data_IF_724066037614
#
_entry.id   IF_724066037614
#
_cell.length_a   1.000
_cell.length_b   1.000
_cell.length_c   1.000
_cell.angle_alpha   90.00
_cell.angle_beta   90.00
_cell.angle_gamma   90.00
#
_symmetry.space_group_name_H-M   'P 1'
#
loop_
_entity.id
_entity.type
_entity.pdbx_description
1 polymer ?
#
# COMPACT_ATOMS: atom_id res chain seq x y z
N UNK A 1 -17.12 18.15 -17.94
CA UNK A 1 -18.04 17.84 -17.03
C UNK A 1 -18.30 16.38 -16.83
N UNK A 2 -17.43 15.59 -16.22
CA UNK A 2 -17.86 14.31 -15.76
C UNK A 2 -18.19 14.15 -14.77
N UNK A 3 -19.60 14.53 -13.75
CA UNK A 3 -19.84 14.11 -12.41
C UNK A 3 -19.16 12.82 -12.01
N UNK A 4 -19.06 12.93 -10.70
CA UNK A 4 -18.68 11.80 -9.70
C UNK A 4 -19.59 10.83 -9.51
N UNK A 5 -19.59 9.85 -10.19
CA UNK A 5 -20.47 8.80 -9.13
C UNK A 5 -20.33 8.57 -8.41
N UNK A 6 -21.82 8.62 -7.02
CA UNK A 6 -21.95 8.61 -6.21
C UNK A 6 -21.35 7.18 -5.25
N UNK A 7 -20.39 7.51 -4.82
CA UNK A 7 -19.78 6.29 -4.16
C UNK A 7 -20.92 5.61 -3.25
N UNK A 8 -21.49 4.16 -3.71
CA UNK A 8 -22.57 3.49 -2.93
C UNK A 8 -21.92 3.51 -1.45
N UNK A 9 -22.72 3.93 -0.71
CA UNK A 9 -22.26 4.15 0.94
C UNK A 9 -22.03 2.41 1.69
N UNK A 10 -23.51 1.66 0.94
CA UNK A 10 -23.10 0.51 1.23
C UNK A 10 -22.13 -0.73 0.91
N UNK A 11 -21.62 -0.05 0.04
CA UNK A 11 -19.66 -0.72 -0.55
C UNK A 11 -18.78 -0.77 0.68
N UNK A 12 -18.67 1.07 1.27
CA UNK A 12 -18.09 1.52 2.21
C UNK A 12 -18.04 0.58 3.52
N UNK A 13 -19.10 0.62 3.63
CA UNK A 13 -20.14 -0.49 5.10
C UNK A 13 -19.43 -1.88 4.71
N UNK A 14 -19.85 -2.53 3.65
CA UNK A 14 -19.00 -3.94 3.71
C UNK A 14 -17.36 -4.19 3.44
N UNK A 15 -16.80 -3.25 3.08
CA UNK A 15 -15.04 -2.91 3.10
C UNK A 15 -14.92 -3.01 4.51
N UNK A 16 -15.46 -1.82 5.56
CA UNK A 16 -15.01 -1.71 6.80
C UNK A 16 -15.67 -2.94 7.63
N UNK A 17 -16.86 -3.62 7.39
CA UNK A 17 -17.18 -4.75 8.12
C UNK A 17 -16.39 -6.13 7.66
N UNK A 18 -15.49 -6.48 6.73
CA UNK A 18 -14.27 -7.60 6.18
C UNK A 18 -13.06 -6.58 7.17
N UNK A 19 -12.77 -5.84 6.80
CA UNK A 19 -11.76 -4.97 7.77
C UNK A 19 -11.76 -5.51 8.98
N UNK A 20 -13.04 -4.98 9.61
CA UNK A 20 -13.16 -5.26 11.54
C UNK A 20 -13.06 -6.74 11.60
N UNK A 21 -13.41 -8.13 10.48
CA UNK A 21 -13.85 -9.25 10.55
C UNK A 21 -11.79 -9.61 10.42
N UNK A 22 -11.10 -9.16 9.94
CA UNK A 22 -9.75 -9.48 9.23
C UNK A 22 -9.22 -9.24 10.68
N UNK A 23 -9.47 -7.74 11.30
CA UNK A 23 -8.60 -7.55 12.37
C UNK A 23 -8.53 -7.79 13.39
N UNK A 24 -9.57 -8.91 14.04
CA UNK A 24 -9.98 -9.51 14.68
C UNK A 24 -9.34 -11.14 14.93
N UNK A 25 -8.18 -11.59 13.89
CA UNK A 25 -8.10 -12.69 13.51
C UNK A 25 -6.85 -13.07 14.09
N UNK A 26 -6.62 -14.24 14.62
CA UNK A 26 -5.32 -14.86 15.16
C UNK A 26 -4.09 -14.49 14.94
N UNK A 27 -4.34 -13.58 13.72
CA UNK A 27 -2.67 -13.87 13.29
C UNK A 27 -1.94 -12.67 13.37
N UNK A 28 -2.51 -11.31 13.84
CA UNK A 28 -1.36 -10.57 14.34
C UNK A 28 -1.05 -10.88 15.51
N UNK A 29 -1.45 -11.58 16.51
CA UNK A 29 -1.06 -11.62 18.04
C UNK A 29 0.08 -13.07 17.83
N UNK A 30 -0.21 -13.99 16.56
CA UNK A 30 0.58 -15.04 16.45
C UNK A 30 2.06 -15.06 15.89
N UNK A 31 1.90 -13.27 15.00
CA UNK A 31 3.29 -12.63 14.23
C UNK A 31 3.99 -12.16 15.23
N UNK A 32 3.32 -11.32 16.29
CA UNK A 32 3.88 -11.01 17.66
C UNK A 32 4.86 -12.17 18.51
N UNK A 33 4.30 -13.08 18.91
CA UNK A 33 4.32 -14.26 19.76
C UNK A 33 5.47 -15.01 19.22
N UNK A 34 5.40 -15.17 17.35
CA UNK A 34 6.83 -15.85 16.79
C UNK A 34 8.17 -15.06 16.90
N UNK A 35 7.62 -13.86 16.68
CA UNK A 35 8.75 -12.48 16.65
C UNK A 35 9.43 -12.87 18.16
N UNK A 36 8.84 -13.15 19.34
CA UNK A 36 9.20 -13.03 20.55
C UNK A 36 10.15 -14.50 20.72
N UNK A 37 9.53 -15.32 20.41
CA UNK A 37 10.40 -17.16 20.15
C UNK A 37 10.97 -17.17 19.69
N UNK A 38 11.33 -16.25 18.56
CA UNK A 38 12.38 -16.14 17.43
C UNK A 38 13.55 -15.14 17.95
N UNK A 39 13.41 -14.52 19.26
CA UNK A 39 14.38 -13.94 20.21
C UNK A 39 14.14 -12.34 19.45
N UNK A 40 13.28 -11.85 19.47
CA UNK A 40 13.59 -10.52 18.94
C UNK A 40 13.11 -9.10 19.98
N UNK A 41 14.16 -8.94 20.47
CA UNK A 41 14.09 -7.56 21.56
C UNK A 41 13.23 -6.48 21.70
N UNK A 42 12.75 -5.88 19.79
CA UNK A 42 12.14 -5.47 19.50
C UNK A 42 10.96 -5.79 18.47
N UNK A 43 9.42 -5.17 18.59
CA UNK A 43 8.68 -5.90 17.82
C UNK A 43 7.91 -4.19 17.31
N UNK A 44 8.14 -3.89 16.17
CA UNK A 44 7.30 -2.67 16.02
C UNK A 44 6.07 -3.31 14.68
N UNK A 45 4.93 -2.66 15.06
CA UNK A 45 3.82 -3.13 14.30
C UNK A 45 3.26 -2.05 13.79
N UNK A 46 3.16 -1.92 11.92
CA UNK A 46 2.74 -1.10 11.37
C UNK A 46 1.89 -1.55 10.59
N UNK A 47 0.75 -0.46 10.46
CA UNK A 47 -0.34 -0.45 9.03
C UNK A 47 0.06 1.07 7.97
N UNK A 48 -0.78 0.27 7.25
CA UNK A 48 -0.68 1.07 5.39
C UNK A 48 -1.76 1.39 5.14
N UNK A 49 -1.93 1.29 4.11
CA UNK A 49 -2.73 1.94 2.69
C UNK A 49 -4.27 1.07 3.94
N UNK A 50 -4.60 -0.01 3.92
CA UNK A 50 -5.56 -0.72 4.23
C UNK A 50 -6.15 -0.13 5.33
N UNK A 51 -5.39 0.43 6.58
CA UNK A 51 -6.33 1.16 7.95
C UNK A 51 -5.79 2.23 7.88
N UNK A 52 -4.62 3.01 7.08
CA UNK A 52 -4.57 4.75 6.58
C UNK A 52 -5.85 5.30 6.04
N UNK A 53 -6.34 4.48 5.03
CA UNK A 53 -7.57 5.31 4.44
C UNK A 53 -8.73 4.63 4.99
N UNK A 54 -9.18 4.26 5.96
CA UNK A 54 -10.24 4.14 6.17
C UNK A 54 -10.76 4.91 7.76
N UNK A 55 -11.78 5.57 7.27
CA UNK A 55 -12.19 6.12 8.11
C UNK A 55 -12.31 6.14 9.82
N UNK A 56 -12.45 4.46 10.69
CA UNK A 56 -12.36 4.11 11.23
C UNK A 56 -10.70 3.91 11.96
N UNK A 57 -9.94 4.29 11.00
CA UNK A 57 -8.61 3.88 11.45
C UNK A 57 -7.79 4.00 13.14
N UNK A 58 -8.19 4.83 13.29
CA UNK A 58 -8.11 5.38 14.93
C UNK A 58 -8.18 4.36 15.70
N UNK A 59 -9.64 3.78 15.99
CA UNK A 59 -10.57 3.01 16.64
C UNK A 59 -9.91 1.64 16.06
N UNK A 60 -10.14 0.82 14.98
CA UNK A 60 -9.33 0.00 14.64
C UNK A 60 -7.65 -0.23 15.61
N UNK A 61 -7.14 0.67 15.10
CA UNK A 61 -5.74 0.86 15.33
C UNK A 61 -5.23 0.53 17.10
N UNK A 62 -6.41 0.97 17.70
CA UNK A 62 -6.46 1.18 18.90
C UNK A 62 -6.97 -0.26 19.99
N UNK A 63 -7.54 -0.85 19.16
CA UNK A 63 -7.98 -2.21 19.33
C UNK A 63 -7.41 -2.87 18.99
N UNK A 64 -6.57 -2.89 17.61
CA UNK A 64 -5.48 -3.90 17.47
C UNK A 64 -4.24 -3.57 18.34
N UNK A 65 -4.11 -2.67 18.77
CA UNK A 65 -2.97 -2.23 19.62
C UNK A 65 -2.87 -3.56 20.87
N UNK A 66 -4.23 -2.69 21.81
CA UNK A 66 -5.01 -3.53 22.65
C UNK A 66 -4.68 -5.55 22.58
N UNK A 67 -5.30 -5.64 21.48
CA UNK A 67 -5.01 -7.17 20.76
C UNK A 67 -3.54 -7.57 21.18
N UNK A 68 -2.78 -7.13 20.29
CA UNK A 68 -1.34 -7.46 20.42
C UNK A 68 -0.38 -6.98 21.79
N UNK A 69 -1.01 -6.13 22.53
CA UNK A 69 0.25 -5.91 23.61
C UNK A 69 0.97 -4.87 23.00
N UNK A 70 0.54 -4.11 21.53
CA UNK A 70 1.84 -3.41 21.19
C UNK A 70 1.55 -2.00 20.43
N UNK A 71 1.51 -0.97 20.27
CA UNK A 71 1.75 0.42 19.91
C UNK A 71 1.47 0.07 18.14
N UNK A 72 0.38 -0.08 17.36
CA UNK A 72 -0.13 -0.59 16.26
C UNK A 72 0.22 1.36 15.35
N UNK A 73 1.58 1.49 14.93
CA UNK A 73 1.59 2.79 14.11
C UNK A 73 0.83 2.76 12.69
N UNK A 74 -0.07 3.82 12.48
CA UNK A 74 -0.37 4.24 10.86
C UNK A 74 0.84 4.55 10.19
N UNK A 75 1.45 3.96 9.17
CA UNK A 75 2.64 4.48 8.24
C UNK A 75 1.58 5.34 7.58
N UNK A 76 2.86 7.38 7.37
CA UNK A 76 2.26 7.80 6.02
C UNK A 76 2.72 7.20 5.08
N UNK A 77 1.88 7.22 3.84
CA UNK A 77 2.27 6.73 2.51
C UNK A 77 3.96 7.82 2.01
N UNK A 78 4.33 8.45 2.66
CA UNK A 78 5.91 8.87 1.83
C UNK A 78 6.57 8.43 2.55
N UNK A 79 6.53 7.29 4.34
CA UNK A 79 6.80 6.95 5.06
C UNK A 79 7.02 5.54 4.63
N UNK A 80 6.02 4.96 3.90
CA UNK A 80 5.59 3.67 3.69
C UNK A 80 6.85 3.67 2.18
N UNK A 81 6.79 4.41 1.18
CA UNK A 81 7.86 4.48 0.37
C UNK A 81 9.07 4.18 0.74
N UNK A 82 9.68 5.26 1.60
CA UNK A 82 10.77 5.10 1.94
C UNK A 82 10.90 4.14 2.68
N UNK A 83 10.37 3.34 3.48
CA UNK A 83 10.74 2.22 4.28
C UNK A 83 10.56 0.88 3.14
N UNK A 84 9.97 0.52 2.34
CA UNK A 84 10.13 0.12 1.24
C UNK A 84 11.20 -0.16 0.38
N UNK A 85 11.91 1.69 0.24
CA UNK A 85 13.20 1.25 -0.50
C UNK A 85 14.63 1.13 0.30
N UNK A 86 14.47 1.34 1.18
CA UNK A 86 15.39 0.90 2.19
C UNK A 86 15.52 -0.50 2.57
N UNK A 87 14.34 -1.28 2.40
CA UNK A 87 14.42 -2.59 2.44
C UNK A 87 15.28 -3.47 1.38
N UNK A 88 14.73 -2.94 0.16
CA UNK A 88 15.16 -3.03 -1.52
C UNK A 88 16.39 -2.45 -1.58
N UNK A 89 16.82 -1.63 -1.34
CA UNK A 89 17.71 -0.75 -1.95
C UNK A 89 19.18 -1.81 -2.25
N UNK A 90 19.96 -2.49 -1.17
CA UNK A 90 20.84 -3.35 -1.11
C UNK A 90 21.03 -4.37 -1.84
N UNK A 91 19.81 -4.72 -2.87
CA UNK A 91 19.51 -5.75 -4.35
C UNK A 91 19.47 -5.17 -5.64
N UNK A 92 19.45 -3.44 -5.11
CA UNK A 92 20.11 -2.47 -6.44
C UNK A 92 21.27 -2.48 -6.93
N UNK A 93 21.49 -1.99 -7.78
CA UNK A 93 22.94 -1.62 -8.68
C UNK A 93 23.41 -0.29 -7.89
N UNK A 94 24.88 -0.52 -7.54
CA UNK A 94 25.21 0.54 -6.29
C UNK A 94 25.71 1.96 -7.29
N UNK A 95 25.53 1.70 -8.65
CA UNK A 95 25.81 2.71 -9.16
C UNK A 95 24.57 2.65 -10.07
N UNK A 96 24.59 3.98 -10.86
CA UNK A 96 23.42 4.41 -12.05
C UNK A 96 22.27 4.29 -11.85
N UNK A 97 21.28 5.00 -12.88
CA UNK A 97 20.06 5.84 -12.42
C UNK A 97 19.41 4.76 -12.43
N UNK A 98 18.64 4.23 -12.24
CA UNK A 98 17.38 3.00 -11.82
C UNK A 98 16.08 3.76 -11.50
N UNK A 99 14.94 2.31 -11.78
CA UNK A 99 13.80 2.84 -11.43
C UNK A 99 13.26 1.45 -10.63
N UNK A 100 13.33 1.81 -8.96
CA UNK A 100 12.58 0.63 -8.31
C UNK A 100 11.04 1.00 -7.91
N UNK A 101 10.37 -0.28 -8.56
CA UNK A 101 8.84 -0.44 -8.31
C UNK A 101 8.59 -1.47 -7.45
N UNK A 102 7.67 -0.88 -6.58
CA UNK A 102 7.03 -1.85 -5.35
C UNK A 102 5.49 -1.57 -5.68
N UNK A 103 5.00 -2.95 -6.13
CA UNK A 103 3.71 -3.06 -6.28
C UNK A 103 3.07 -4.16 -5.30
N UNK A 104 2.18 -2.90 -4.56
CA UNK A 104 1.28 -3.50 -3.74
C UNK A 104 0.02 -4.32 -3.92
N UNK A 105 -1.18 -4.22 -2.97
CA UNK A 105 -1.97 -4.84 -2.87
C UNK A 105 -3.56 -3.09 -3.43
N UNK A 106 -3.14 -1.56 -3.02
CA UNK A 106 -4.27 -1.12 -2.95
C UNK A 106 -2.86 0.44 -3.71
N UNK A 107 -1.79 0.68 -4.05
CA UNK A 107 -1.32 0.94 -4.61
C UNK A 107 0.05 0.88 -5.10
N UNK A 108 0.60 1.22 -5.98
CA UNK A 108 1.94 0.77 -7.16
C UNK A 108 3.16 2.21 -6.43
N UNK A 109 4.42 2.26 -6.22
CA UNK A 109 5.04 3.09 -5.42
C UNK A 109 5.80 3.13 -6.80
N UNK A 110 6.73 4.42 -7.23
CA UNK A 110 7.90 3.97 -8.32
C UNK A 110 8.88 5.17 -7.88
N UNK A 111 10.09 4.41 -7.35
CA UNK A 111 11.23 5.30 -7.05
C UNK A 111 12.06 5.63 -8.40
N UNK A 112 12.76 6.75 -8.54
CA UNK A 112 13.92 7.27 -9.35
C UNK A 112 14.93 6.92 -8.34
N UNK A 113 15.95 6.11 -8.93
CA UNK A 113 17.29 6.30 -7.50
C UNK A 113 18.50 6.42 -8.62
N UNK A 114 19.47 6.64 -7.75
CA UNK A 114 20.99 6.39 -8.36
C UNK A 114 21.73 5.94 -7.89
N UNK A 115 22.23 4.56 -7.76
CA UNK A 115 23.02 3.73 -6.84
C UNK A 115 21.63 3.64 -5.86
N UNK A 116 22.17 3.55 -4.49
CA UNK A 116 21.39 3.33 -3.28
C UNK A 116 20.74 4.48 -3.04
N UNK A 117 20.66 5.77 -3.31
CA UNK A 117 19.45 6.96 -2.98
C UNK A 117 18.94 7.16 -3.79
N UNK A 118 17.44 7.00 -3.29
CA UNK A 118 16.41 7.29 -3.57
C UNK A 118 16.40 9.36 -4.37
N UNK A 119 15.70 9.45 -5.08
CA UNK A 119 15.85 11.17 -6.07
C UNK A 119 14.50 11.57 -5.73
N UNK A 120 13.67 10.94 -6.26
CA UNK A 120 12.16 10.78 -6.29
C UNK A 120 11.47 10.19 -6.59
N UNK A 121 10.35 9.87 -5.20
CA UNK A 121 8.99 8.83 -5.56
C UNK A 121 7.88 9.54 -6.14
N UNK A 122 7.06 8.64 -6.67
CA UNK A 122 5.96 8.50 -6.89
C UNK A 122 4.98 7.12 -6.20
N UNK A 123 3.98 7.50 -5.75
CA UNK A 123 2.71 6.56 -5.44
C UNK A 123 1.34 6.40 -6.52
N UNK A 124 0.84 5.60 -7.60
CA UNK A 124 0.14 5.11 -8.19
C UNK A 124 -1.08 5.13 -7.47
N UNK A 125 -2.18 5.31 -7.82
CA UNK A 125 -3.34 4.55 -7.05
C UNK A 125 -3.75 3.03 -7.63
N UNK A 126 -3.04 2.58 -8.11
CA UNK A 126 -3.25 1.43 -8.63
C UNK A 126 -2.42 -0.04 -7.98
N UNK A 127 -2.94 -1.22 -8.18
CA UNK A 127 -2.26 -2.48 -6.82
C UNK A 127 -3.55 -3.58 -7.07
N UNK A 128 -2.55 -4.52 -7.09
CA UNK A 128 -3.10 -5.91 -7.01
C UNK A 128 -4.65 -5.94 -6.79
N UNK A 129 -5.17 -5.86 -5.14
CA UNK A 129 -6.52 -6.10 -4.60
C UNK A 129 -7.24 -4.65 -5.28
N UNK A 130 -7.24 -3.53 -5.58
CA UNK A 130 -7.58 -2.94 -6.44
C UNK A 130 -8.20 -2.86 -8.02
N UNK A 131 -6.89 -3.76 -8.99
CA UNK A 131 -7.24 -3.83 -10.10
C UNK A 131 -8.13 -5.31 -10.17
N UNK A 132 -7.81 -6.39 -9.43
CA UNK A 132 -8.60 -7.98 -8.81
C UNK A 132 -10.07 -7.59 -8.85
N UNK A 133 -10.30 -6.85 -8.21
CA UNK A 133 -12.11 -6.21 -8.45
C UNK A 133 -12.54 -5.74 -9.94
N UNK A 134 -12.42 -5.90 -10.69
CA UNK A 134 -12.30 -5.60 -12.01
C UNK A 134 -12.42 -6.65 -13.28
N UNK A 135 -12.25 -7.69 -12.33
CA UNK A 135 -12.17 -8.74 -13.33
C UNK A 135 -13.01 -9.91 -12.60
N UNK A 136 -13.70 -10.85 -13.56
CA UNK A 136 -14.48 -11.54 -13.22
C UNK A 136 -13.92 -13.32 -13.49
N UNK A 137 -14.27 -14.55 -12.72
CA UNK A 137 -13.61 -15.74 -12.98
C UNK A 137 -12.73 -16.10 -12.99
N UNK A 138 -11.96 -16.69 -12.44
CA UNK A 138 -10.97 -17.18 -12.37
C UNK A 138 -10.34 -18.59 -13.26
N UNK A 139 -9.65 -18.34 -14.15
CA UNK A 139 -8.92 -17.27 -14.56
C UNK A 139 -10.05 -16.40 -15.61
N UNK A 140 -9.60 -15.05 -15.33
CA UNK A 140 -9.93 -13.93 -16.00
C UNK A 140 -10.38 -14.26 -17.55
N UNK A 141 -11.03 -13.63 -18.37
CA UNK A 141 -11.26 -13.31 -19.44
C UNK A 141 -9.90 -12.59 -20.01
N UNK A 142 -9.48 -13.17 -21.33
CA UNK A 142 -8.18 -12.04 -21.78
C UNK A 142 -8.60 -10.84 -22.35
N UNK A 143 -9.84 -10.37 -23.11
CA UNK A 143 -10.09 -9.36 -23.06
C UNK A 143 -10.25 -8.48 -21.46
N UNK A 144 -10.97 -9.27 -20.49
CA UNK A 144 -11.52 -8.71 -19.28
C UNK A 144 -9.70 -7.80 -18.84
N UNK A 145 -8.98 -9.04 -18.68
CA UNK A 145 -7.77 -9.25 -18.36
C UNK A 145 -6.52 -8.04 -18.75
N UNK A 146 -6.84 -7.94 -20.24
CA UNK A 146 -6.33 -6.67 -21.41
C UNK A 146 -6.76 -5.50 -20.95
N UNK A 147 -8.04 -5.00 -20.63
CA UNK A 147 -8.94 -3.76 -19.82
C UNK A 147 -8.29 -2.90 -19.19
N UNK A 148 -7.68 -4.24 -17.35
CA UNK A 148 -6.77 -3.20 -16.83
C UNK A 148 -5.43 -2.44 -17.04
N UNK A 149 -4.84 -2.66 -18.44
CA UNK A 149 -4.27 -1.39 -18.89
C UNK A 149 -4.65 -0.11 -19.30
N UNK A 150 -5.93 0.17 -19.01
CA UNK A 150 -6.68 1.55 -18.91
C UNK A 150 -6.65 2.33 -17.89
N UNK A 151 -7.11 1.46 -16.56
CA UNK A 151 -6.42 2.41 -15.48
C UNK A 151 -5.38 2.36 -14.82
N UNK A 152 -4.58 1.31 -15.22
CA UNK A 152 -2.84 1.49 -14.92
C UNK A 152 -2.25 3.12 -16.29
N UNK A 153 -2.57 3.11 -17.39
CA UNK A 153 -1.72 3.48 -18.34
C UNK A 153 -2.67 4.78 -17.51
N UNK A 154 -3.88 5.30 -17.02
CA UNK A 154 -4.26 6.43 -16.27
C UNK A 154 -3.69 7.04 -15.49
N UNK A 155 -3.63 6.32 -14.51
CA UNK A 155 -2.78 6.27 -13.36
C UNK A 155 -1.31 6.77 -13.56
N UNK A 156 -0.81 6.34 -14.71
CA UNK A 156 0.38 6.80 -15.13
C UNK A 156 0.77 8.19 -15.64
N UNK A 157 -0.20 8.57 -17.13
CA UNK A 157 -0.36 10.04 -17.14
C UNK A 157 -1.31 10.61 -16.47
N UNK A 158 -1.54 10.54 -15.37
CA UNK A 158 -2.51 11.58 -14.63
C UNK A 158 -1.19 12.24 -13.64
N UNK A 159 -0.21 11.56 -13.04
CA UNK A 159 0.79 11.94 -12.17
C UNK A 159 2.01 12.38 -13.46
N UNK A 160 2.67 11.87 -14.44
CA UNK A 160 3.42 12.65 -14.97
C UNK A 160 2.92 14.06 -15.34
N UNK A 161 1.48 14.20 -15.12
CA UNK A 161 0.66 15.67 -15.90
C UNK A 161 0.89 16.58 -14.24
N UNK A 162 0.80 15.94 -13.01
CA UNK A 162 0.88 16.75 -11.98
C UNK A 162 2.12 16.82 -11.13
N UNK A 163 2.90 16.11 -11.66
CA UNK A 163 4.47 16.33 -10.91
C UNK A 163 5.40 17.42 -11.41
N UNK A 164 4.62 18.79 -12.05
CA UNK A 164 5.29 19.76 -12.57
C UNK A 164 6.28 20.81 -11.36
N UNK A 165 6.30 19.84 -9.78
CA UNK A 165 7.27 21.12 -9.23
C UNK A 165 6.68 20.52 -7.71
N UNK A 166 6.88 18.96 -7.55
CA UNK A 166 7.57 18.86 -6.23
C UNK A 166 8.88 17.77 -5.95
N UNK A 167 9.60 18.50 -5.80
CA UNK A 167 11.23 18.40 -5.28
C UNK A 167 10.85 17.59 -3.74
N UNK A 168 10.73 16.28 -3.49
CA UNK A 168 10.80 15.48 -2.35
C UNK A 168 12.53 16.25 -1.70
N UNK A 169 11.98 16.98 -0.79
CA UNK A 169 13.84 16.90 -0.06
C UNK A 169 13.80 16.17 1.14
N UNK A 170 15.14 15.03 0.31
CA UNK A 170 15.82 14.07 1.55
C UNK A 170 16.45 14.89 2.61
#
# INVERSE_FOLDING_TARGET
MATAEARDPGRAERKSSRLRARFDSPDARTFVRQAREAGASDVLVAATAALRDDPQRKTIAARLSRAVGLPVRIVSKQREIELGFVAARHGLRPTGKQIFVDSGGASTEITLCEGHTARQSISLPVGASKLSVLLEGDPPGLLTFARLMVPIRDAIRNRTAASGGAECSL
#
